data_IF_989403194300
#
_entry.id   IF_989403194300
#
_cell.length_a   1.000
_cell.length_b   1.000
_cell.length_c   1.000
_cell.angle_alpha   90.00
_cell.angle_beta   90.00
_cell.angle_gamma   90.00
#
_symmetry.space_group_name_H-M   'P 1'
#
loop_
_entity.id
_entity.type
_entity.pdbx_description
1 polymer ?
#
# COMPACT_ATOMS: atom_id res chain seq x y z
N UNK A 1 14.01 29.51 -10.86
CA UNK A 1 12.30 29.21 -9.98
C UNK A 1 12.84 27.62 -9.47
N UNK A 2 13.66 26.62 -9.18
CA UNK A 2 14.32 25.46 -8.75
C UNK A 2 14.03 25.50 -7.19
N UNK A 3 13.78 26.28 -6.30
CA UNK A 3 14.15 26.52 -5.09
C UNK A 3 12.98 25.83 -4.26
N UNK A 4 11.11 26.29 -4.75
CA UNK A 4 10.17 25.47 -4.25
C UNK A 4 10.31 24.28 -4.34
N UNK A 5 10.47 23.57 -5.59
CA UNK A 5 10.32 21.65 -6.04
C UNK A 5 11.40 21.43 -5.33
N UNK A 6 12.40 21.85 -4.55
CA UNK A 6 13.64 20.54 -3.98
C UNK A 6 12.82 21.13 -2.49
N UNK A 7 12.29 22.44 -2.10
CA UNK A 7 12.01 22.21 -0.21
C UNK A 7 10.73 21.30 -0.07
N UNK A 8 9.91 21.07 -1.17
CA UNK A 8 8.82 20.95 -1.48
C UNK A 8 9.59 19.21 -1.49
N UNK A 9 9.95 18.59 -2.42
CA UNK A 9 10.96 17.45 -2.41
C UNK A 9 11.30 16.92 -0.90
N UNK A 10 12.03 17.54 -0.39
CA UNK A 10 12.34 17.42 0.86
C UNK A 10 11.66 16.93 1.95
N UNK A 11 10.93 17.61 2.02
CA UNK A 11 9.59 17.97 3.25
C UNK A 11 8.90 16.57 2.87
N UNK A 12 8.34 15.99 1.60
CA UNK A 12 7.72 14.97 1.57
C UNK A 12 8.51 13.39 2.12
N UNK A 13 9.95 13.77 1.80
CA UNK A 13 10.77 12.20 2.15
C UNK A 13 10.58 12.55 3.58
N UNK A 14 11.05 13.89 4.87
CA UNK A 14 11.14 13.72 6.64
C UNK A 14 9.17 13.71 6.48
N UNK A 15 8.53 14.09 5.77
CA UNK A 15 6.85 13.59 6.57
C UNK A 15 6.72 12.22 6.43
N UNK A 16 7.41 11.24 5.21
CA UNK A 16 7.10 9.55 5.12
C UNK A 16 8.25 9.46 6.45
N UNK A 17 9.17 9.56 6.96
CA UNK A 17 9.94 8.79 7.48
C UNK A 17 9.34 9.23 9.32
N UNK A 18 8.91 10.45 8.97
CA UNK A 18 7.85 10.73 10.46
C UNK A 18 6.83 9.80 10.35
N UNK A 19 5.94 9.87 9.29
CA UNK A 19 4.93 9.07 9.58
C UNK A 19 5.31 7.46 9.25
N UNK A 20 6.15 6.87 8.85
CA UNK A 20 6.65 5.55 9.02
C UNK A 20 7.07 5.24 10.51
N UNK A 21 7.80 6.16 10.70
CA UNK A 21 8.48 6.45 12.44
C UNK A 21 6.89 6.26 13.67
N UNK A 22 5.99 7.08 13.38
CA UNK A 22 4.15 7.07 13.84
C UNK A 22 4.05 5.63 13.76
N UNK A 23 3.40 5.64 12.39
CA UNK A 23 3.35 4.01 11.96
C UNK A 23 3.63 2.77 13.09
N UNK A 24 5.24 3.03 12.65
CA UNK A 24 5.78 2.26 13.83
C UNK A 24 5.69 2.05 15.49
N UNK A 25 5.45 3.62 15.56
CA UNK A 25 5.58 3.98 17.22
C UNK A 25 4.21 2.88 17.72
N UNK A 26 3.03 3.65 16.88
CA UNK A 26 1.51 3.10 17.24
C UNK A 26 1.68 1.83 17.43
N UNK A 27 2.23 0.87 16.09
CA UNK A 27 2.13 -0.36 15.67
C UNK A 27 2.78 -1.22 17.01
N UNK A 28 3.66 -0.93 17.72
CA UNK A 28 4.45 -1.16 19.12
C UNK A 28 4.04 -0.61 20.21
N UNK A 29 2.71 0.33 19.89
CA UNK A 29 1.75 0.92 21.57
C UNK A 29 0.86 0.09 21.50
N UNK A 30 -0.05 0.48 20.91
CA UNK A 30 -1.77 -0.21 19.96
C UNK A 30 -1.93 -1.58 19.41
N UNK A 31 -0.57 -1.85 19.10
CA UNK A 31 -0.65 -3.17 18.35
C UNK A 31 -1.14 -2.52 16.50
N UNK A 32 -0.79 -3.99 15.76
CA UNK A 32 -0.92 -4.06 14.58
C UNK A 32 -2.30 -3.88 13.90
N UNK A 33 -3.51 -4.01 14.97
CA UNK A 33 -4.70 -4.10 14.74
C UNK A 33 -5.45 -2.79 14.85
N UNK A 34 -4.50 -1.83 15.67
CA UNK A 34 -5.39 -0.65 16.18
C UNK A 34 -5.64 0.45 15.10
N UNK A 35 -7.26 1.23 15.21
CA UNK A 35 -7.62 1.96 14.38
C UNK A 35 -6.89 2.98 13.58
N UNK A 36 -6.24 3.44 14.20
CA UNK A 36 -5.51 5.10 14.80
C UNK A 36 -4.42 4.04 13.63
N UNK A 37 -3.81 2.82 13.95
CA UNK A 37 -2.57 2.63 13.23
C UNK A 37 -2.94 2.10 11.53
N UNK A 38 -4.03 1.41 11.32
CA UNK A 38 -4.87 1.37 10.03
C UNK A 38 -4.83 3.03 8.84
N UNK A 39 -5.25 3.89 9.79
CA UNK A 39 -5.59 4.76 9.20
C UNK A 39 -4.15 5.76 8.99
N UNK A 40 -2.99 5.31 9.61
CA UNK A 40 -1.83 5.96 9.14
C UNK A 40 -0.97 4.84 7.89
N UNK A 41 -1.13 3.78 8.38
CA UNK A 41 -1.19 3.02 6.95
C UNK A 41 -1.70 3.26 5.89
N UNK A 42 -2.57 3.75 5.56
CA UNK A 42 -3.86 3.97 4.46
C UNK A 42 -3.30 5.39 4.15
N UNK A 43 -2.99 6.30 4.58
CA UNK A 43 -2.40 7.49 4.29
C UNK A 43 -0.62 7.29 3.86
N UNK A 44 -0.33 6.37 4.27
CA UNK A 44 1.16 5.96 3.60
C UNK A 44 1.17 5.47 2.68
N UNK A 45 0.10 4.46 2.32
CA UNK A 45 -0.42 3.91 1.00
C UNK A 45 -0.04 4.81 0.07
N UNK A 46 -1.30 5.59 0.40
CA UNK A 46 -1.92 6.69 -0.96
C UNK A 46 -0.49 7.90 -1.10
N UNK A 47 0.47 7.89 0.14
CA UNK A 47 1.28 9.02 -0.30
C UNK A 47 2.61 8.02 -1.44
N UNK A 48 3.07 6.86 -1.00
CA UNK A 48 3.65 5.90 -2.05
C UNK A 48 3.41 5.85 -3.06
N UNK A 49 1.65 5.75 -3.47
CA UNK A 49 1.58 6.15 -5.07
C UNK A 49 1.18 7.27 -5.46
N UNK A 50 1.46 8.42 -4.54
CA UNK A 50 1.54 9.42 -5.36
C UNK A 50 3.16 9.88 -5.91
N UNK A 51 3.80 9.01 -4.92
CA UNK A 51 5.14 9.50 -5.60
C UNK A 51 5.65 8.42 -6.39
N UNK A 52 5.03 7.22 -7.16
CA UNK A 52 5.09 6.81 -7.73
C UNK A 52 6.05 5.28 -7.43
N UNK A 53 5.57 5.15 -6.44
CA UNK A 53 6.19 4.30 -5.66
C UNK A 53 5.47 2.83 -5.20
N UNK A 54 4.52 2.37 -6.09
CA UNK A 54 3.81 1.19 -5.78
C UNK A 54 3.71 -0.09 -5.74
N UNK A 55 5.33 -0.83 -5.49
CA UNK A 55 5.49 -1.63 -4.64
C UNK A 55 5.51 -1.58 -3.49
N UNK A 56 6.11 -0.50 -2.70
CA UNK A 56 5.83 0.02 -1.43
C UNK A 56 4.36 0.02 -1.12
N UNK A 57 3.22 1.00 -1.59
CA UNK A 57 2.31 1.19 -1.25
C UNK A 57 1.48 -0.27 -1.62
N UNK A 58 1.47 -1.14 -2.46
CA UNK A 58 0.60 -2.72 -2.52
C UNK A 58 1.07 -3.43 -1.05
N UNK A 59 2.93 -3.14 -1.12
CA UNK A 59 2.92 -4.23 0.29
C UNK A 59 2.53 -3.28 1.50
N UNK A 60 2.18 -2.04 2.04
CA UNK A 60 1.80 -1.83 3.06
C UNK A 60 0.08 -1.42 2.74
N UNK A 61 -0.60 -1.91 1.73
CA UNK A 61 -2.20 -1.78 1.60
C UNK A 61 -2.33 -3.38 2.23
N UNK A 62 -1.51 -4.57 1.45
CA UNK A 62 -1.77 -5.81 1.92
C UNK A 62 -1.77 -5.83 3.36
N UNK A 63 -0.56 -5.32 4.46
CA UNK A 63 -0.48 -5.80 5.54
C UNK A 63 -2.24 -5.01 6.44
N UNK A 64 -2.45 -3.93 5.61
CA UNK A 64 -3.84 -3.25 6.00
C UNK A 64 -4.67 -4.32 5.82
N UNK A 65 -5.40 -5.23 4.67
CA UNK A 65 -6.13 -5.79 4.60
C UNK A 65 -6.04 -6.92 5.46
N UNK A 66 -4.64 -7.42 5.69
CA UNK A 66 -4.86 -8.74 6.76
C UNK A 66 -4.85 -8.17 8.35
N UNK A 67 -5.03 -7.39 8.20
CA UNK A 67 -5.31 -6.76 9.95
C UNK A 67 -6.24 -6.14 9.75
N UNK A 68 -6.95 -5.64 9.04
CA UNK A 68 -8.71 -5.45 8.68
C UNK A 68 -9.25 -7.09 8.93
N UNK A 69 -9.02 -7.67 8.11
CA UNK A 69 -9.59 -9.11 8.10
C UNK A 69 -9.11 -9.41 9.47
N UNK A 70 -8.20 -9.44 10.35
CA UNK A 70 -8.49 -10.45 11.40
C UNK A 70 -9.29 -9.28 12.39
N UNK A 71 -9.13 -8.06 12.66
CA UNK A 71 -9.94 -7.52 13.57
C UNK A 71 -11.63 -7.58 13.39
N UNK A 72 -11.92 -6.88 12.08
CA UNK A 72 -13.18 -6.45 11.82
C UNK A 72 -13.93 -7.77 10.96
N UNK A 73 -13.03 -9.02 10.32
CA UNK A 73 -13.56 -9.65 9.48
C UNK A 73 -13.84 -9.90 7.93
N UNK A 74 -14.17 -10.31 7.48
CA UNK A 74 -14.36 -9.96 5.76
C UNK A 74 -15.60 -9.28 5.50
N UNK A 75 -16.21 -8.94 5.85
CA UNK A 75 -17.59 -8.63 5.78
C UNK A 75 -17.89 -7.16 6.13
N UNK A 76 -17.15 -6.53 6.56
CA UNK A 76 -16.66 -4.66 7.17
C UNK A 76 -15.89 -4.07 5.91
N UNK A 77 -16.88 -2.88 5.87
CA UNK A 77 -16.81 -2.01 4.49
C UNK A 77 -15.31 -1.57 4.29
N UNK A 78 -14.76 -1.54 5.36
CA UNK A 78 -13.48 -1.42 5.64
C UNK A 78 -12.16 -2.38 4.71
N UNK A 79 -12.49 -3.37 4.97
CA UNK A 79 -12.19 -4.88 4.58
C UNK A 79 -12.38 -4.78 3.17
N UNK A 80 -13.61 -4.70 2.73
CA UNK A 80 -13.78 -4.98 1.11
C UNK A 80 -13.15 -3.24 0.74
N UNK A 81 -13.08 -2.43 1.31
CA UNK A 81 -12.65 -1.28 0.23
C UNK A 81 -11.02 -1.30 -0.13
N UNK A 82 -10.44 -1.89 1.11
CA UNK A 82 -8.90 -1.95 1.07
C UNK A 82 -8.43 -3.14 0.20
N UNK A 83 -9.54 -4.30 0.49
CA UNK A 83 -8.76 -5.42 -0.79
C UNK A 83 -9.07 -5.18 -2.22
N UNK A 84 -10.20 -4.19 -2.54
CA UNK A 84 -10.85 -4.09 -3.96
C UNK A 84 -9.70 -2.82 -4.28
N UNK A 85 -8.90 -2.25 -3.46
CA UNK A 85 -7.90 -1.24 -3.65
C UNK A 85 -6.81 -1.94 -4.21
N UNK A 86 -6.38 -2.93 -2.97
CA UNK A 86 -5.42 -4.10 -3.14
C UNK A 86 -5.34 -4.50 -4.81
N UNK A 87 -6.29 -5.36 -4.89
CA UNK A 87 -6.61 -5.82 -5.98
C UNK A 87 -6.48 -5.33 -7.67
N UNK A 88 -6.69 -3.75 -7.97
CA UNK A 88 -6.97 -2.63 -8.29
C UNK A 88 -5.20 -2.59 -9.18
N UNK A 89 -4.83 -2.09 -7.52
CA UNK A 89 -2.96 -1.80 -7.87
C UNK A 89 -2.34 -3.34 -8.07
N UNK A 90 -2.65 -4.27 -7.68
CA UNK A 90 -2.07 -5.75 -8.50
C UNK A 90 -2.16 -5.60 -9.75
N UNK A 91 -3.15 -5.76 -9.91
CA UNK A 91 -4.01 -5.59 -11.48
C UNK A 91 -3.01 -4.62 -12.72
N UNK A 92 -2.85 -3.68 -11.87
CA UNK A 92 -1.72 -2.35 -12.75
C UNK A 92 -0.58 -2.72 -13.04
N UNK A 93 -0.29 -3.28 -11.15
CA UNK A 93 1.43 -3.83 -11.77
C UNK A 93 1.47 -4.93 -12.85
N UNK A 94 0.33 -5.44 -12.53
CA UNK A 94 0.68 -7.09 -13.38
C UNK A 94 0.63 -6.86 -15.26
N UNK A 95 -0.13 -5.80 -15.02
CA UNK A 95 -0.69 -5.00 -16.97
C UNK A 95 0.54 -4.29 -17.46
N UNK A 96 1.62 -3.88 -15.98
CA UNK A 96 2.52 -3.32 -16.77
C UNK A 96 4.26 -4.03 -16.57
N UNK A 97 4.03 -5.44 -16.41
CA UNK A 97 4.68 -6.33 -17.22
C UNK A 97 4.24 -7.09 -18.03
N UNK A 98 4.46 -6.69 -19.38
CA UNK A 98 3.62 -7.14 -20.65
C UNK A 98 3.84 -8.54 -20.34
N UNK A 99 2.93 -8.69 -20.63
CA UNK A 99 2.50 -10.48 -20.87
C UNK A 99 2.62 -11.09 -22.19
N UNK A 100 4.45 -11.53 -21.78
CA UNK A 100 4.95 -12.55 -23.18
C UNK A 100 5.00 -13.89 -22.76
N UNK A 101 4.41 -14.31 -22.11
CA UNK A 101 4.27 -15.93 -21.75
C UNK A 101 2.77 -16.20 -22.34
N UNK A 102 2.61 -15.92 -23.06
CA UNK A 102 1.66 -16.63 -24.13
C UNK A 102 2.44 -17.74 -25.05
N UNK A 103 2.80 -18.65 -24.58
CA UNK A 103 3.01 -19.61 -25.11
C UNK A 103 2.45 -20.83 -24.30
N UNK A 104 0.80 -21.80 -24.10
CA UNK A 104 1.05 -22.99 -25.87
C UNK A 104 2.31 -23.91 -25.61
N UNK A 105 1.87 -24.42 -24.95
CA UNK A 105 2.27 -25.94 -25.36
C UNK A 105 1.46 -26.54 -24.67
N UNK A 106 0.26 -26.78 -25.34
CA UNK A 106 -0.48 -28.10 -25.15
C UNK A 106 0.47 -29.11 -26.03
N UNK A 107 0.73 -29.88 -25.59
CA UNK A 107 1.34 -31.32 -25.87
C UNK A 107 0.67 -32.45 -25.37
N UNK A 108 -0.87 -32.94 -25.80
CA UNK A 108 -1.29 -34.33 -25.73
C UNK A 108 0.41 -35.07 -25.69
N UNK A 109 0.31 -36.43 -24.09
CA UNK A 109 0.18 -37.59 -24.44
C UNK A 109 -0.36 -38.32 -23.68
#
# INVERSE_FOLDING_TARGET
>A
MVADAYSLGGQYKEAEVLRTRVMQTRKTKLGDDHTDTLISMSNLVFTSKCQGRDTEAIALIRQCVQSRYRKLGGNHPDFIFSSATLAEWEREKTSAIPLAEGSLDEHDE
#
